data_IF_298639326503
#
_entry.id   IF_298639326503
#
_cell.length_a   1.000
_cell.length_b   1.000
_cell.length_c   1.000
_cell.angle_alpha   90.00
_cell.angle_beta   90.00
_cell.angle_gamma   90.00
#
_symmetry.space_group_name_H-M   'P 1'
#
loop_
_entity.id
_entity.type
_entity.pdbx_description
1 polymer ?
#
# COMPACT_ATOMS: atom_id res chain seq x y z
N UNK A 1 -19.20 28.40 8.19
CA UNK A 1 -18.02 28.09 7.50
C UNK A 1 -18.20 26.46 7.14
N UNK A 2 -19.58 26.01 5.96
CA UNK A 2 -19.27 24.34 5.58
C UNK A 2 -18.44 23.79 5.35
N UNK A 3 -17.08 22.99 5.92
CA UNK A 3 -15.69 22.33 5.89
C UNK A 3 -16.92 21.24 4.96
N UNK A 4 -16.64 21.65 3.23
CA UNK A 4 -17.53 20.74 2.94
C UNK A 4 -16.68 18.77 2.81
N UNK A 5 -17.58 17.83 3.44
CA UNK A 5 -17.14 16.33 3.34
C UNK A 5 -15.87 15.86 2.28
N UNK A 6 -15.23 15.39 3.59
CA UNK A 6 -13.91 14.58 2.87
C UNK A 6 -14.74 13.65 2.03
N UNK A 7 -15.86 13.49 1.61
CA UNK A 7 -15.95 12.08 0.41
C UNK A 7 -15.22 11.90 -0.60
N UNK A 8 -14.01 12.26 -0.83
CA UNK A 8 -13.17 11.76 -1.69
C UNK A 8 -12.49 10.77 -1.43
N UNK A 9 -13.30 9.90 -1.15
CA UNK A 9 -12.58 8.18 -1.47
C UNK A 9 -11.84 8.05 0.02
N UNK A 10 -12.33 6.73 0.74
CA UNK A 10 -11.31 5.92 1.41
C UNK A 10 -10.42 5.37 0.64
N UNK A 11 -9.08 6.07 0.60
CA UNK A 11 -7.86 5.23 -0.13
C UNK A 11 -7.69 3.90 0.18
N UNK A 12 -7.94 3.13 -1.34
CA UNK A 12 -7.83 1.96 -1.24
C UNK A 12 -6.35 1.01 -0.69
N UNK A 13 -5.71 1.61 -0.42
CA UNK A 13 -4.41 1.16 0.22
C UNK A 13 -4.65 1.66 1.75
N UNK A 14 -4.15 1.22 2.68
CA UNK A 14 -3.75 1.80 3.90
C UNK A 14 -2.61 2.44 3.72
N UNK A 15 -2.35 3.40 4.09
CA UNK A 15 -0.83 4.25 4.70
C UNK A 15 0.53 3.60 4.66
N UNK A 16 0.34 2.75 5.44
CA UNK A 16 1.62 1.44 5.71
C UNK A 16 1.70 0.45 4.00
N UNK A 17 0.65 -0.02 3.47
CA UNK A 17 0.73 -0.64 1.51
C UNK A 17 1.06 0.21 0.98
N UNK A 18 0.64 1.62 0.88
CA UNK A 18 1.09 2.76 0.22
C UNK A 18 2.62 2.92 -0.06
N UNK A 19 3.30 3.28 1.46
CA UNK A 19 4.10 3.16 1.48
C UNK A 19 5.48 1.97 0.79
N UNK A 20 4.89 0.68 1.08
CA UNK A 20 5.64 -0.72 0.89
C UNK A 20 5.31 -0.09 -0.83
N UNK A 21 4.32 0.25 -1.43
CA UNK A 21 4.26 0.57 -3.03
C UNK A 21 4.65 1.28 -3.66
N UNK A 22 5.10 2.10 -2.98
CA UNK A 22 5.90 3.46 -3.36
C UNK A 22 7.75 3.19 -2.96
N UNK A 23 8.05 2.30 -2.39
CA UNK A 23 9.21 1.80 -2.55
C UNK A 23 9.39 0.04 -3.63
N UNK A 24 8.50 -0.48 -3.56
CA UNK A 24 8.27 -1.25 -4.53
C UNK A 24 8.41 -0.83 -6.00
N UNK A 25 7.96 0.22 -6.42
CA UNK A 25 7.93 1.16 -7.91
C UNK A 25 9.27 1.65 -7.91
N UNK A 26 10.08 1.83 -6.91
CA UNK A 26 11.15 2.34 -6.82
C UNK A 26 12.53 1.27 -6.70
N UNK A 27 11.76 -0.14 -7.10
CA UNK A 27 12.76 -1.48 -7.91
C UNK A 27 13.60 -2.23 -6.04
N UNK A 28 12.81 -1.21 -5.28
CA UNK A 28 13.56 -1.85 -3.48
C UNK A 28 13.20 -3.56 -3.65
N UNK A 29 14.06 -4.17 -3.23
CA UNK A 29 14.25 -5.63 -2.28
C UNK A 29 13.10 -5.71 -1.42
N UNK A 30 12.71 -6.52 -0.97
CA UNK A 30 12.10 -6.82 0.48
C UNK A 30 12.58 -6.55 1.30
N UNK A 31 13.92 -7.14 1.38
CA UNK A 31 14.94 -6.56 2.60
C UNK A 31 15.11 -5.46 2.68
N UNK A 32 15.64 -4.52 1.64
CA UNK A 32 15.16 -3.11 1.73
C UNK A 32 14.61 -2.27 2.37
N UNK A 33 13.06 -2.66 1.38
CA UNK A 33 12.17 -2.05 2.15
C UNK A 33 11.69 -2.36 3.50
N UNK A 34 11.99 -3.26 4.40
CA UNK A 34 11.92 -4.18 5.98
C UNK A 34 12.77 -3.34 6.09
N UNK A 35 14.36 -2.98 6.14
CA UNK A 35 15.24 -2.28 6.78
C UNK A 35 14.98 -0.55 7.21
N UNK A 36 14.19 -0.32 5.90
CA UNK A 36 13.50 1.08 5.54
C UNK A 36 12.60 1.21 6.57
N UNK A 37 11.35 0.55 6.58
CA UNK A 37 10.19 0.69 7.35
C UNK A 37 10.34 0.36 8.66
N UNK A 38 11.98 -0.69 9.11
CA UNK A 38 11.97 -1.02 10.92
C UNK A 38 11.18 -1.89 10.74
N UNK A 39 10.89 -2.76 9.93
CA UNK A 39 10.00 -4.07 9.86
C UNK A 39 10.49 -5.61 9.41
N UNK A 40 9.70 -6.38 9.97
CA UNK A 40 10.32 -7.80 9.02
C UNK A 40 9.96 -7.91 7.72
N UNK A 41 10.71 -8.46 6.78
CA UNK A 41 10.93 -9.31 5.20
C UNK A 41 8.97 -9.93 5.48
N UNK A 42 8.67 -10.45 6.74
CA UNK A 42 7.60 -11.20 6.58
C UNK A 42 6.04 -10.25 6.56
N UNK A 43 6.51 -9.22 6.92
CA UNK A 43 5.64 -7.95 7.44
C UNK A 43 5.56 -7.05 6.31
N UNK A 44 6.43 -7.09 5.31
CA UNK A 44 6.42 -6.13 4.24
C UNK A 44 5.91 -7.35 3.13
N UNK A 45 6.37 -8.51 3.15
CA UNK A 45 5.32 -9.88 1.99
C UNK A 45 3.88 -9.43 2.90
N UNK A 46 3.82 -9.88 3.69
CA UNK A 46 2.14 -9.44 3.80
C UNK A 46 1.42 -8.07 3.47
N UNK A 47 2.05 -6.93 3.62
CA UNK A 47 1.54 -5.57 2.82
C UNK A 47 1.96 -6.10 1.41
N UNK A 48 2.94 -6.58 1.04
CA UNK A 48 2.96 -7.10 -0.73
C UNK A 48 1.64 -7.70 -0.90
N UNK A 49 1.09 -8.70 -0.53
CA UNK A 49 0.03 -9.77 -0.58
C UNK A 49 -0.94 -8.74 -0.63
N UNK A 50 -1.37 -7.80 0.13
CA UNK A 50 -2.38 -6.89 0.59
C UNK A 50 -2.76 -6.19 -0.56
N UNK A 51 -1.50 -5.53 -0.95
CA UNK A 51 -1.47 -4.38 -1.95
C UNK A 51 -1.92 -5.38 -3.47
N UNK A 52 -1.35 -6.54 -3.90
CA UNK A 52 -1.84 -7.08 -5.07
C UNK A 52 -2.94 -7.23 -5.04
N UNK A 53 -3.83 -8.14 -3.71
CA UNK A 53 -5.09 -7.97 -3.81
C UNK A 53 -5.84 -7.23 -4.59
N UNK A 54 -6.00 -6.04 -3.64
CA UNK A 54 -6.36 -4.89 -3.55
C UNK A 54 -6.54 -4.42 -5.45
N UNK A 55 -5.16 -4.64 -5.84
CA UNK A 55 -4.86 -3.85 -7.39
C UNK A 55 -5.71 -5.11 -8.58
N UNK A 56 -6.20 -6.53 -7.57
CA UNK A 56 -6.64 -7.25 -8.19
C UNK A 56 -8.11 -7.16 -8.41
N UNK A 57 -8.52 -7.20 -7.29
CA UNK A 57 -9.77 -6.55 -7.39
C UNK A 57 -10.70 -5.54 -7.88
N UNK A 58 -9.68 -4.05 -7.99
CA UNK A 58 -10.02 -3.56 -8.88
C UNK A 58 -10.31 -3.39 -10.40
N UNK A 59 -8.72 -4.47 -10.71
CA UNK A 59 -9.28 -4.76 -11.94
C UNK A 59 -10.10 -5.48 -12.42
N UNK A 60 -10.97 -6.33 -11.77
CA UNK A 60 -12.15 -7.14 -12.07
C UNK A 60 -13.34 -6.32 -12.09
N UNK A 61 -13.45 -4.91 -11.70
CA UNK A 61 -14.86 -4.32 -10.93
C UNK A 61 -15.14 -3.06 -12.42
N UNK A 62 -14.14 -3.37 -13.62
CA UNK A 62 -13.94 -1.96 -14.74
C UNK A 62 -13.77 -2.59 -15.78
#
# INVERSE_FOLDING_TARGET
MASGGDLRGKSLLTNREREVFELLVQDKTTKEIAKQLFVSEKTVRNHISNVIHILVLVRDLI
#
